data_IF_246290878356
#
_entry.id   IF_246290878356
#
_cell.length_a   1.000
_cell.length_b   1.000
_cell.length_c   1.000
_cell.angle_alpha   90.00
_cell.angle_beta   90.00
_cell.angle_gamma   90.00
#
_symmetry.space_group_name_H-M   'P 1'
#
loop_
_entity.id
_entity.type
_entity.pdbx_description
1 polymer ?
#
# COMPACT_ATOMS: atom_id res chain seq x y z
N UNK A 1 -34.41 -37.71 4.97
CA UNK A 1 -32.95 -37.38 3.99
C UNK A 1 -33.28 -36.30 3.05
N UNK A 2 -33.00 -34.91 3.23
CA UNK A 2 -32.52 -33.71 2.00
C UNK A 2 -31.45 -34.10 0.94
N UNK A 3 -31.40 -34.42 0.43
CA UNK A 3 -30.82 -34.64 -1.28
C UNK A 3 -30.11 -33.51 -1.57
N UNK A 4 -29.08 -33.26 -1.17
CA UNK A 4 -28.30 -32.72 -1.57
C UNK A 4 -27.80 -32.32 -3.20
N UNK A 5 -28.39 -31.32 -3.98
CA UNK A 5 -28.59 -31.47 -5.71
C UNK A 5 -27.36 -29.98 -5.65
N UNK A 6 -25.94 -30.51 -6.83
CA UNK A 6 -25.37 -29.58 -7.46
C UNK A 6 -25.99 -29.11 -8.05
N UNK A 7 -25.82 -27.72 -7.99
CA UNK A 7 -26.67 -27.06 -8.72
C UNK A 7 -25.34 -26.50 -9.70
N UNK A 8 -25.32 -26.93 -11.23
CA UNK A 8 -23.79 -26.51 -12.09
C UNK A 8 -23.94 -25.06 -12.07
N UNK A 9 -22.66 -24.92 -12.25
CA UNK A 9 -22.26 -23.32 -12.10
C UNK A 9 -23.17 -22.81 -13.49
N UNK A 10 -23.64 -21.62 -13.11
CA UNK A 10 -24.56 -20.89 -14.24
C UNK A 10 -23.45 -20.42 -15.61
N UNK A 11 -23.86 -20.62 -16.52
CA UNK A 11 -22.99 -20.32 -17.60
C UNK A 11 -22.67 -19.17 -17.58
N UNK A 12 -21.07 -18.73 -17.79
CA UNK A 12 -20.39 -17.40 -17.77
C UNK A 12 -21.02 -16.70 -18.77
N UNK A 13 -21.31 -15.71 -18.89
CA UNK A 13 -22.09 -14.52 -19.44
C UNK A 13 -21.03 -14.75 -20.83
N UNK A 14 -21.23 -14.38 -22.20
CA UNK A 14 -20.21 -14.18 -22.91
C UNK A 14 -18.87 -12.69 -22.08
N UNK A 15 -17.66 -12.75 -22.04
CA UNK A 15 -17.07 -11.30 -21.94
C UNK A 15 -17.52 -10.63 -23.01
N UNK A 16 -17.74 -9.30 -22.51
CA UNK A 16 -18.14 -8.17 -23.23
C UNK A 16 -16.52 -8.11 -24.19
N UNK A 17 -16.92 -7.78 -25.22
CA UNK A 17 -15.65 -7.42 -26.02
C UNK A 17 -14.99 -5.95 -26.36
N UNK A 18 -13.61 -5.89 -25.73
CA UNK A 18 -13.04 -4.91 -25.66
C UNK A 18 -13.46 -3.75 -27.03
N UNK A 19 -13.77 -2.62 -25.88
CA UNK A 19 -13.53 -1.15 -26.60
C UNK A 19 -12.68 -0.89 -27.44
N UNK A 20 -12.47 -0.29 -28.83
CA UNK A 20 -11.60 -0.02 -29.22
C UNK A 20 -9.74 0.46 -28.22
N UNK A 21 -10.57 1.27 -27.21
CA UNK A 21 -9.30 2.03 -26.46
C UNK A 21 -9.02 0.87 -25.55
N UNK A 22 -9.59 -0.24 -25.17
CA UNK A 22 -9.21 -1.32 -24.36
C UNK A 22 -8.19 -2.07 -25.21
N UNK A 23 -8.30 -2.46 -26.46
CA UNK A 23 -7.70 -3.18 -27.42
C UNK A 23 -6.41 -2.48 -27.86
N UNK A 24 -6.59 -1.18 -27.86
CA UNK A 24 -5.33 -0.45 -28.35
C UNK A 24 -4.00 -0.39 -26.85
N UNK A 25 -5.00 0.19 -25.85
CA UNK A 25 -3.88 -0.16 -24.12
C UNK A 25 -3.53 -1.88 -24.28
N UNK A 26 -4.47 -3.09 -24.44
CA UNK A 26 -3.49 -4.34 -24.81
C UNK A 26 -2.57 -4.59 -25.74
N UNK A 27 -2.56 -3.97 -26.45
CA UNK A 27 -1.55 -3.56 -27.76
C UNK A 27 -0.52 -3.43 -27.02
N UNK A 28 -0.64 -2.08 -27.06
CA UNK A 28 0.64 -1.31 -26.36
C UNK A 28 1.46 -1.93 -24.93
N UNK A 29 0.57 -2.50 -24.60
CA UNK A 29 1.31 -3.15 -23.71
C UNK A 29 2.30 -4.75 -24.00
N UNK A 30 1.54 -5.28 -25.01
CA UNK A 30 2.20 -6.20 -25.78
C UNK A 30 3.13 -6.04 -26.48
N UNK A 31 3.42 -4.59 -27.23
CA UNK A 31 4.87 -4.00 -27.68
C UNK A 31 5.72 -4.21 -26.88
N UNK A 32 5.78 -3.71 -25.73
CA UNK A 32 6.33 -3.65 -24.56
C UNK A 32 7.16 -1.66 -24.85
N UNK A 33 6.02 -1.08 -25.27
CA UNK A 33 6.91 0.31 -25.12
C UNK A 33 6.62 1.05 -24.16
N UNK A 34 7.16 0.53 -22.45
CA UNK A 34 7.11 1.07 -21.69
C UNK A 34 5.73 0.61 -20.35
N UNK A 35 5.54 1.98 -20.22
CA UNK A 35 4.36 1.94 -19.30
C UNK A 35 3.22 2.62 -19.76
N UNK A 36 1.84 1.80 -19.29
CA UNK A 36 0.95 2.56 -19.65
C UNK A 36 0.05 2.88 -18.85
N UNK A 37 -0.63 3.88 -19.18
CA UNK A 37 -1.77 4.43 -18.27
C UNK A 37 -3.03 4.83 -18.95
N UNK A 38 -4.35 4.02 -18.18
CA UNK A 38 -5.13 3.95 -18.54
C UNK A 38 -6.48 4.82 -17.75
N UNK A 39 -7.03 6.07 -18.47
CA UNK A 39 -8.11 6.75 -17.74
C UNK A 39 -9.66 6.47 -18.14
N UNK A 40 -10.72 6.09 -17.68
CA UNK A 40 -11.82 5.84 -17.65
C UNK A 40 -13.06 5.94 -16.91
N UNK A 41 -14.32 6.30 -17.16
CA UNK A 41 -15.36 6.57 -16.21
C UNK A 41 -15.57 5.27 -15.79
N UNK A 42 -16.92 5.79 -14.83
CA UNK A 42 -17.45 4.22 -14.17
C UNK A 42 -18.20 3.74 -15.23
N UNK A 43 -17.85 2.35 -14.88
CA UNK A 43 -18.26 1.33 -15.71
C UNK A 43 -17.99 1.16 -17.24
N UNK A 44 -16.88 1.79 -17.68
CA UNK A 44 -15.93 1.94 -18.38
C UNK A 44 -15.33 0.41 -18.88
N UNK A 45 -15.13 -0.13 -17.80
CA UNK A 45 -14.79 -1.61 -17.77
C UNK A 45 -13.04 -1.84 -17.55
N UNK A 46 -12.37 -0.82 -16.17
CA UNK A 46 -11.17 -0.61 -16.01
C UNK A 46 -10.75 -1.88 -15.39
N UNK A 47 -11.11 -2.81 -14.62
CA UNK A 47 -11.25 -3.76 -14.12
C UNK A 47 -10.95 -5.50 -14.83
N UNK A 48 -12.07 -4.99 -15.64
CA UNK A 48 -12.38 -5.97 -17.17
C UNK A 48 -10.79 -5.92 -17.73
N UNK A 49 -10.28 -4.85 -18.28
CA UNK A 49 -8.84 -4.73 -18.94
C UNK A 49 -7.56 -5.18 -18.23
N UNK A 50 -7.89 -4.75 -16.72
CA UNK A 50 -7.02 -5.37 -15.69
C UNK A 50 -6.66 -6.90 -16.15
N UNK A 51 -8.07 -7.54 -15.81
CA UNK A 51 -8.09 -8.84 -15.98
C UNK A 51 -7.29 -9.18 -17.56
N UNK A 52 -8.34 -9.28 -19.06
CA UNK A 52 -7.99 -9.45 -19.46
C UNK A 52 -6.25 -8.96 -19.98
N UNK A 53 -5.54 -8.17 -19.39
CA UNK A 53 -4.16 -7.83 -19.64
C UNK A 53 -3.31 -8.74 -18.55
N UNK A 54 -3.91 -9.42 -17.75
CA UNK A 54 -3.02 -10.60 -16.74
C UNK A 54 -3.02 -11.43 -17.51
N UNK A 55 -4.45 -12.21 -18.30
CA UNK A 55 -4.69 -13.15 -19.16
C UNK A 55 -3.77 -13.09 -20.37
N UNK A 56 -3.45 -11.98 -21.30
CA UNK A 56 -2.54 -11.60 -21.97
C UNK A 56 -1.22 -12.05 -21.80
N UNK A 57 -0.91 -11.23 -20.76
CA UNK A 57 0.64 -11.40 -20.42
C UNK A 57 0.58 -12.79 -20.01
N UNK A 58 0.53 -13.72 -19.28
CA UNK A 58 0.46 -15.20 -19.20
C UNK A 58 0.15 -15.85 -20.88
N UNK A 59 -0.40 -15.60 -21.74
CA UNK A 59 -0.72 -16.06 -22.77
C UNK A 59 0.83 -15.72 -23.52
N UNK A 60 1.20 -14.70 -23.22
CA UNK A 60 2.13 -14.41 -23.87
C UNK A 60 4.15 -14.82 -23.34
N UNK A 61 3.67 -15.27 -22.39
CA UNK A 61 5.10 -16.71 -21.71
C UNK A 61 5.17 -15.62 -20.50
N UNK A 62 4.67 -14.72 -20.12
CA UNK A 62 5.34 -14.36 -18.49
C UNK A 62 4.65 -15.49 -17.60
N UNK A 63 5.86 -15.90 -16.60
CA UNK A 63 5.42 -17.02 -15.86
C UNK A 63 4.32 -16.70 -14.89
N UNK A 64 3.57 -17.04 -14.35
CA UNK A 64 2.14 -16.42 -13.22
C UNK A 64 2.88 -15.88 -12.01
N UNK A 65 4.15 -16.19 -11.79
CA UNK A 65 4.57 -15.57 -10.45
C UNK A 65 5.43 -14.49 -10.98
N UNK A 66 5.88 -14.02 -11.98
CA UNK A 66 6.16 -12.59 -12.69
C UNK A 66 4.98 -11.81 -12.59
N UNK A 67 3.51 -11.97 -12.18
CA UNK A 67 2.65 -11.45 -12.49
C UNK A 67 2.26 -10.72 -11.37
N UNK A 68 1.73 -9.59 -11.05
CA UNK A 68 1.52 -9.01 -10.08
C UNK A 68 -0.06 -7.96 -10.38
N UNK A 69 -1.39 -7.91 -9.76
CA UNK A 69 -2.22 -7.41 -9.70
C UNK A 69 -2.31 -6.92 -8.56
N UNK A 70 -2.41 -5.40 -8.67
CA UNK A 70 -2.09 -4.69 -7.38
C UNK A 70 -3.76 -4.02 -6.99
N UNK A 71 -4.73 -4.15 -5.94
CA UNK A 71 -5.72 -3.28 -5.90
C UNK A 71 -6.26 -2.41 -4.90
N UNK A 72 -7.04 -1.66 -5.14
CA UNK A 72 -7.09 -0.52 -3.50
C UNK A 72 -7.52 -1.08 -1.98
N UNK A 73 -8.00 -2.14 -2.10
CA UNK A 73 -8.93 -2.76 -0.79
C UNK A 73 -8.21 -4.27 -0.53
N UNK A 74 -8.38 -5.01 0.57
CA UNK A 74 -8.48 -6.29 0.50
C UNK A 74 -9.68 -7.03 -0.57
N UNK A 75 -10.81 -6.34 0.14
CA UNK A 75 -11.88 -7.27 -0.72
C UNK A 75 -12.07 -6.88 -1.84
N UNK A 76 -11.18 -5.97 -2.54
CA UNK A 76 -11.21 -6.17 -3.95
C UNK A 76 -9.82 -6.77 -4.47
N UNK A 77 -8.99 -7.22 -3.96
CA UNK A 77 -7.47 -7.83 -4.10
C UNK A 77 -8.32 -9.34 -3.93
N UNK A 78 -9.27 -9.67 -3.16
CA UNK A 78 -9.43 -11.37 -2.93
C UNK A 78 -10.54 -11.40 -4.34
N UNK A 79 -11.33 -10.32 -4.71
CA UNK A 79 -12.07 -10.77 -6.36
C UNK A 79 -11.40 -10.55 -7.37
N UNK A 80 -10.25 -9.55 -7.46
CA UNK A 80 -9.45 -9.70 -8.96
C UNK A 80 -8.72 -10.86 -8.14
N UNK A 81 -8.05 -11.76 -7.48
CA UNK A 81 -7.52 -12.86 -7.36
C UNK A 81 -8.45 -13.90 -7.98
N UNK A 82 -9.05 -14.19 -7.95
CA UNK A 82 -10.27 -15.21 -8.17
C UNK A 82 -10.30 -14.67 -10.08
N UNK A 83 -11.10 -13.79 -10.60
CA UNK A 83 -11.02 -13.31 -11.94
C UNK A 83 -10.03 -13.70 -12.53
N UNK A 84 -8.95 -13.07 -11.64
CA UNK A 84 -7.07 -13.29 -12.38
C UNK A 84 -7.12 -14.56 -12.55
N UNK A 85 -6.86 -15.41 -11.49
CA UNK A 85 -6.82 -16.93 -11.45
C UNK A 85 -7.71 -17.75 -12.42
N UNK A 86 -8.90 -17.46 -12.64
CA UNK A 86 -9.14 -18.16 -13.92
C UNK A 86 -9.16 -17.87 -15.36
N UNK A 87 -9.09 -16.29 -15.26
CA UNK A 87 -8.17 -15.57 -16.78
C UNK A 87 -7.06 -16.52 -17.39
N UNK A 88 -6.00 -16.71 -16.05
CA UNK A 88 -4.93 -17.12 -16.65
C UNK A 88 -4.85 -18.35 -16.54
N UNK A 89 -5.44 -19.23 -16.10
CA UNK A 89 -5.77 -20.56 -16.19
C UNK A 89 -4.61 -21.44 -16.01
N UNK A 90 -3.16 -21.17 -15.16
CA UNK A 90 -1.98 -21.86 -14.36
C UNK A 90 -2.00 -21.34 -12.98
N UNK A 91 -1.49 -22.42 -12.47
CA UNK A 91 -1.62 -22.36 -11.21
C UNK A 91 -0.40 -21.14 -10.66
N UNK A 92 -0.14 -20.43 -9.72
CA UNK A 92 0.57 -19.66 -8.80
C UNK A 92 1.17 -19.96 -7.74
N UNK A 93 2.78 -19.50 -7.12
CA UNK A 93 3.07 -20.16 -6.35
C UNK A 93 2.97 -19.00 -4.99
N UNK A 94 2.38 -17.90 -5.48
CA UNK A 94 2.21 -16.39 -4.58
C UNK A 94 0.57 -16.14 -5.42
N UNK A 95 -0.15 -15.18 -4.29
CA UNK A 95 -1.16 -14.84 -4.87
C UNK A 95 -0.87 -13.56 -6.26
N UNK A 96 -1.27 -13.55 -7.08
CA UNK A 96 -1.49 -12.59 -8.38
C UNK A 96 -1.94 -11.29 -7.79
N UNK A 97 -2.92 -11.42 -6.99
CA UNK A 97 -3.53 -10.52 -6.82
C UNK A 97 -3.46 -10.27 -5.19
N UNK A 98 -3.13 -8.50 -4.60
CA UNK A 98 -2.62 -8.22 -3.76
C UNK A 98 -2.64 -6.70 -3.15
N UNK A 99 -3.31 -5.93 -2.04
CA UNK A 99 -2.93 -4.66 -1.67
C UNK A 99 -1.46 -3.98 -1.91
N UNK A 100 -1.00 -2.74 -1.88
CA UNK A 100 0.00 -2.29 -1.97
C UNK A 100 0.66 -2.77 -0.43
N UNK A 101 0.19 -2.87 0.27
CA UNK A 101 0.51 -3.14 1.70
C UNK A 101 1.11 -4.70 1.91
N UNK A 102 0.20 -5.24 1.26
CA UNK A 102 0.47 -6.67 1.63
C UNK A 102 1.75 -7.15 0.47
N UNK A 103 2.14 -6.53 -0.58
CA UNK A 103 3.07 -6.56 -1.44
C UNK A 103 4.23 -5.90 -0.89
N UNK A 104 4.40 -4.75 0.11
CA UNK A 104 5.25 -4.27 0.50
C UNK A 104 5.49 -5.02 2.38
N UNK A 105 4.86 -5.85 2.45
CA UNK A 105 4.77 -6.94 3.30
C UNK A 105 5.70 -7.79 2.77
N UNK A 106 5.31 -8.31 1.85
CA UNK A 106 5.94 -9.74 1.07
C UNK A 106 7.23 -9.73 0.52
N UNK A 107 7.69 -8.12 0.16
CA UNK A 107 8.92 -7.59 -0.26
C UNK A 107 9.84 -7.50 1.11
N UNK A 108 9.39 -7.13 1.98
CA UNK A 108 10.40 -7.13 3.24
C UNK A 108 10.53 -8.79 4.34
N UNK A 109 9.55 -9.05 3.73
CA UNK A 109 9.92 -10.58 4.24
C UNK A 109 10.69 -11.39 3.10
N UNK A 110 10.74 -11.15 1.85
CA UNK A 110 11.94 -11.48 1.60
C UNK A 110 13.42 -10.98 1.60
N UNK A 111 13.08 -9.88 1.92
CA UNK A 111 14.71 -8.60 2.54
C UNK A 111 14.97 -9.75 3.81
N UNK A 112 14.42 -9.77 5.05
CA UNK A 112 14.23 -10.35 6.19
C UNK A 112 14.54 -11.93 5.84
N UNK A 113 14.43 -12.58 5.05
CA UNK A 113 15.13 -13.98 4.73
C UNK A 113 16.73 -13.87 4.01
N UNK A 114 16.48 -12.60 3.20
CA UNK A 114 18.23 -12.90 2.86
C UNK A 114 18.92 -12.40 3.63
N UNK A 115 18.75 -11.67 4.64
CA UNK A 115 19.44 -11.21 5.90
C UNK A 115 19.52 -11.93 7.26
N UNK A 116 18.63 -13.04 6.54
CA UNK A 116 18.55 -14.14 8.13
C UNK A 116 17.90 -13.88 9.69
N UNK A 117 17.33 -12.87 8.87
CA UNK A 117 16.58 -11.93 10.20
C UNK A 117 14.69 -12.31 10.24
N UNK A 118 14.38 -11.87 11.80
CA UNK A 118 13.02 -12.60 11.55
C UNK A 118 12.14 -11.61 10.87
N UNK A 119 10.46 -12.63 10.44
CA UNK A 119 10.00 -12.02 9.67
C UNK A 119 9.60 -10.56 9.92
N UNK A 120 8.88 -9.59 9.31
CA UNK A 120 8.43 -8.10 9.78
C UNK A 120 6.87 -8.73 10.33
N UNK A 121 6.35 -7.77 11.37
CA UNK A 121 5.75 -7.50 12.47
C UNK A 121 4.96 -6.63 11.71
N UNK A 122 3.38 -6.41 11.72
CA UNK A 122 2.58 -5.29 11.01
C UNK A 122 2.40 -4.81 13.13
N UNK A 123 1.98 -3.71 12.89
CA UNK A 123 1.74 -2.93 14.52
C UNK A 123 0.24 -2.61 14.16
N UNK A 124 -0.93 -3.29 15.01
CA UNK A 124 -2.30 -3.08 15.36
C UNK A 124 -2.66 -1.48 15.31
N UNK A 125 -3.37 -1.34 15.08
CA UNK A 125 -4.17 0.02 15.41
C UNK A 125 -4.21 0.09 17.27
N UNK A 126 -4.27 -0.63 17.42
CA UNK A 126 -4.33 -0.83 18.81
C UNK A 126 -2.96 -0.95 19.91
N UNK A 127 -2.12 -1.16 19.35
CA UNK A 127 -0.84 -1.07 19.77
C UNK A 127 -0.30 0.10 19.50
N UNK A 128 -0.26 1.05 17.85
CA UNK A 128 -0.21 2.40 18.18
C UNK A 128 -1.08 3.29 19.12
N UNK A 129 -2.36 3.10 19.28
CA UNK A 129 -2.94 3.59 20.45
C UNK A 129 -2.59 3.73 21.76
N UNK A 130 -1.81 2.60 21.88
CA UNK A 130 -1.39 2.52 23.39
C UNK A 130 0.22 3.43 23.02
N UNK A 131 0.69 3.01 22.23
CA UNK A 131 2.07 3.60 22.11
C UNK A 131 1.99 5.67 22.02
N UNK A 132 1.08 6.14 21.50
CA UNK A 132 0.64 7.49 21.40
C UNK A 132 -0.03 7.78 22.76
N UNK A 133 -0.80 7.48 23.67
CA UNK A 133 -1.24 7.51 24.60
C UNK A 133 0.01 7.38 25.75
N UNK A 134 0.95 6.53 25.61
CA UNK A 134 2.15 6.62 26.51
C UNK A 134 3.12 7.96 26.60
N UNK A 135 3.05 8.32 25.36
CA UNK A 135 4.13 9.47 24.48
C UNK A 135 3.31 10.44 25.29
N UNK A 136 1.61 10.90 24.92
CA UNK A 136 0.68 12.44 25.62
C UNK A 136 1.04 12.18 26.92
N UNK A 137 0.66 11.23 27.73
CA UNK A 137 1.24 10.95 29.06
C UNK A 137 2.23 11.41 29.75
N UNK A 138 3.86 11.17 28.71
CA UNK A 138 5.16 12.02 29.24
C UNK A 138 4.60 12.99 29.22
N UNK A 139 4.20 13.40 28.48
CA UNK A 139 4.36 15.01 27.87
C UNK A 139 3.39 16.17 28.81
N UNK A 140 2.16 15.09 29.38
CA UNK A 140 1.54 15.93 30.45
C UNK A 140 1.55 16.20 31.62
N UNK A 141 2.31 15.04 32.16
CA UNK A 141 3.04 14.67 33.24
C UNK A 141 4.56 15.16 33.63
N UNK A 142 4.95 16.19 32.71
CA UNK A 142 6.03 16.49 32.40
C UNK A 142 7.58 15.65 32.64
N UNK A 143 7.21 14.88 32.24
CA UNK A 143 8.20 13.65 32.06
C UNK A 143 8.98 13.75 30.61
N UNK A 144 8.72 14.17 30.15
CA UNK A 144 9.10 14.84 28.30
C UNK A 144 8.50 15.94 28.43
N UNK A 145 9.31 16.81 27.33
CA UNK A 145 8.72 18.73 27.19
C UNK A 145 7.68 18.35 26.70
N UNK A 146 7.06 19.86 27.00
CA UNK A 146 5.75 19.98 26.75
C UNK A 146 5.91 20.70 25.42
N UNK A 147 4.84 19.58 25.19
CA UNK A 147 4.07 19.86 23.55
C UNK A 147 3.31 21.18 23.18
N UNK A 148 3.40 22.09 22.27
CA UNK A 148 2.53 23.27 22.37
C UNK A 148 1.44 23.00 21.12
N UNK A 149 0.35 22.53 21.88
CA UNK A 149 -1.11 22.09 20.71
C UNK A 149 -1.72 23.62 20.26
N UNK A 150 -1.29 24.89 20.94
CA UNK A 150 -2.05 26.03 21.15
C UNK A 150 -3.36 25.81 22.21
N UNK A 151 -3.24 27.58 22.03
CA UNK A 151 -4.49 27.95 23.18
C UNK A 151 -5.60 27.44 23.64
N UNK A 152 -6.34 26.85 21.70
CA UNK A 152 -7.44 26.33 22.23
C UNK A 152 -7.56 24.45 22.62
N UNK A 153 -6.49 24.38 22.66
CA UNK A 153 -6.18 22.75 23.26
C UNK A 153 -5.53 22.46 24.67
N UNK A 154 -6.58 22.25 25.58
CA UNK A 154 -5.71 21.32 27.07
C UNK A 154 -5.32 20.68 26.85
N UNK A 155 -4.02 20.55 27.62
CA UNK A 155 -3.20 19.24 28.14
C UNK A 155 -4.41 18.02 27.75
N UNK A 156 -5.15 18.16 28.45
CA UNK A 156 -5.97 16.81 29.39
C UNK A 156 -6.89 16.24 27.95
N UNK A 157 -6.95 17.75 27.60
CA UNK A 157 -7.76 16.81 25.96
C UNK A 157 -7.34 15.88 25.25
N UNK A 158 -5.76 15.97 24.91
CA UNK A 158 -4.58 15.36 24.38
C UNK A 158 -4.53 14.14 24.86
N UNK A 159 -5.08 13.52 25.89
CA UNK A 159 -5.47 11.95 26.46
C UNK A 159 -6.63 11.42 25.98
N UNK A 160 -7.59 12.01 25.34
CA UNK A 160 -8.98 11.66 25.15
C UNK A 160 -8.99 10.71 23.79
N UNK A 161 -9.80 9.70 23.54
CA UNK A 161 -9.19 8.70 22.58
C UNK A 161 -9.80 8.98 21.38
N UNK A 162 -10.42 10.56 20.91
CA UNK A 162 -10.77 10.87 19.86
C UNK A 162 -9.57 11.81 19.34
N UNK A 163 -8.50 12.43 20.41
CA UNK A 163 -8.14 13.36 20.23
C UNK A 163 -6.65 12.48 19.31
N UNK A 164 -6.60 11.33 20.17
CA UNK A 164 -5.50 10.26 19.55
C UNK A 164 -5.63 9.50 18.83
N UNK A 165 -6.87 9.11 18.22
CA UNK A 165 -7.40 8.65 16.90
C UNK A 165 -6.99 9.98 15.36
N UNK A 166 -7.17 11.43 15.58
CA UNK A 166 -6.97 12.24 15.19
C UNK A 166 -5.79 12.34 15.00
N UNK A 167 -4.55 12.19 15.92
CA UNK A 167 -2.96 12.43 15.86
C UNK A 167 -2.81 10.74 14.94
N UNK A 168 -3.01 9.96 15.24
CA UNK A 168 -3.15 8.59 14.72
C UNK A 168 -3.05 8.86 13.12
N UNK A 169 -4.37 9.34 12.71
CA UNK A 169 -4.67 9.77 11.14
C UNK A 169 -3.98 10.86 10.81
N UNK A 170 -3.31 11.28 11.90
CA UNK A 170 -2.70 12.89 10.93
C UNK A 170 -0.75 12.06 10.67
N UNK A 171 -0.23 11.25 11.82
CA UNK A 171 0.88 10.73 10.94
C UNK A 171 0.53 9.46 10.47
N UNK A 172 -0.34 8.40 10.22
CA UNK A 172 -0.52 8.20 9.40
C UNK A 172 -0.98 8.75 7.87
N UNK A 173 -1.17 9.26 7.90
CA UNK A 173 -1.28 10.58 6.12
C UNK A 173 -0.10 11.11 6.12
N UNK A 174 0.98 11.87 6.74
CA UNK A 174 2.01 12.03 6.67
C UNK A 174 2.81 11.20 6.12
N UNK A 175 2.86 9.89 6.69
CA UNK A 175 3.40 8.54 6.40
C UNK A 175 3.53 8.69 4.70
N UNK A 176 1.99 8.12 4.57
CA UNK A 176 1.17 7.90 3.20
C UNK A 176 1.55 9.00 2.30
N UNK A 177 1.71 10.23 2.74
CA UNK A 177 2.58 10.73 1.77
C UNK A 177 3.71 11.28 1.76
N UNK A 178 4.44 9.82 1.93
CA UNK A 178 5.73 10.37 1.97
C UNK A 178 6.52 11.35 3.21
N UNK A 179 6.09 12.17 4.07
CA UNK A 179 6.72 12.98 4.70
C UNK A 179 6.97 12.61 5.66
N UNK A 180 8.27 13.08 6.15
CA UNK A 180 8.79 13.10 7.39
C UNK A 180 8.38 13.88 8.70
N UNK A 181 8.83 14.21 9.71
CA UNK A 181 8.32 14.64 10.92
C UNK A 181 8.79 15.88 10.84
N UNK A 182 10.47 16.38 9.98
CA UNK A 182 11.14 16.81 9.42
C UNK A 182 9.80 18.14 8.73
N UNK A 183 9.54 17.09 7.98
CA UNK A 183 8.63 17.90 6.58
C UNK A 183 7.14 18.37 7.24
N UNK A 184 6.47 17.11 7.69
CA UNK A 184 5.31 17.91 8.75
C UNK A 184 5.53 19.31 9.55
N UNK A 185 6.95 19.02 10.32
CA UNK A 185 7.23 20.30 10.86
C UNK A 185 7.33 21.67 10.09
N UNK A 186 7.98 21.37 8.90
CA UNK A 186 7.97 22.57 7.76
C UNK A 186 6.72 23.08 7.70
N UNK A 187 5.54 22.38 7.08
CA UNK A 187 4.39 22.59 6.42
C UNK A 187 3.36 22.95 8.05
N UNK A 188 3.89 22.55 8.98
CA UNK A 188 3.10 23.26 9.98
C UNK A 188 3.36 24.71 10.48
N UNK A 189 4.93 25.03 10.04
CA UNK A 189 5.39 26.47 10.36
C UNK A 189 4.94 27.63 9.33
N UNK A 190 4.91 26.66 7.70
CA UNK A 190 4.60 27.36 6.79
C UNK A 190 2.95 27.75 6.43
N UNK A 191 2.22 26.98 7.16
CA UNK A 191 0.65 26.82 7.27
C UNK A 191 0.52 27.78 8.24
N UNK A 192 1.20 28.33 9.35
CA UNK A 192 0.51 28.73 10.66
C UNK A 192 0.12 27.66 11.81
N UNK A 193 0.33 26.53 11.67
CA UNK A 193 -0.50 25.35 12.39
C UNK A 193 0.25 25.02 13.33
N UNK A 194 0.06 25.42 14.37
CA UNK A 194 1.13 25.10 15.57
C UNK A 194 0.96 23.65 15.96
N UNK A 195 -0.48 22.84 15.91
CA UNK A 195 -0.84 21.61 16.21
C UNK A 195 -0.35 21.00 15.36
N UNK A 196 0.21 21.23 13.72
CA UNK A 196 1.02 20.06 13.04
C UNK A 196 2.40 20.11 13.75
N UNK A 197 3.46 21.18 13.76
CA UNK A 197 4.60 21.02 14.65
C UNK A 197 4.45 20.45 16.06
N UNK A 198 3.59 20.54 17.05
CA UNK A 198 3.34 19.04 18.23
C UNK A 198 3.43 18.40 17.67
N UNK A 199 2.55 18.44 16.48
CA UNK A 199 2.36 16.20 16.06
C UNK A 199 3.17 15.76 15.38
N UNK A 200 4.13 16.83 14.49
CA UNK A 200 5.50 16.48 14.28
C UNK A 200 6.95 16.28 15.35
N UNK A 201 6.81 16.30 16.27
CA UNK A 201 7.57 16.22 17.36
C UNK A 201 7.46 15.11 17.93
N UNK A 202 5.91 14.84 18.03
CA UNK A 202 5.47 13.16 18.82
C UNK A 202 5.91 12.29 17.47
N UNK A 203 5.40 12.57 16.50
CA UNK A 203 5.77 12.09 15.22
C UNK A 203 7.03 11.05 15.29
N UNK A 204 8.41 12.10 15.49
CA UNK A 204 9.87 11.72 15.59
C UNK A 204 9.70 10.92 16.96
N UNK A 205 9.02 11.50 17.86
CA UNK A 205 9.26 10.04 18.98
C UNK A 205 8.83 9.17 18.99
N UNK A 206 7.33 8.48 18.24
CA UNK A 206 6.83 7.70 17.97
C UNK A 206 7.69 6.57 17.27
N UNK A 207 8.71 7.00 15.94
CA UNK A 207 9.26 6.76 15.30
C UNK A 207 10.26 6.04 15.83
N UNK A 208 10.84 6.91 16.52
CA UNK A 208 12.13 6.30 18.07
C UNK A 208 11.38 5.35 18.96
N UNK A 209 10.24 5.38 19.49
CA UNK A 209 10.09 4.24 20.10
C UNK A 209 9.98 2.68 19.24
N UNK A 210 9.33 2.95 18.62
CA UNK A 210 9.05 1.69 17.24
C UNK A 210 9.90 1.13 16.69
N UNK A 211 11.13 2.20 16.62
CA UNK A 211 12.60 1.86 16.06
C UNK A 211 13.06 0.53 17.35
N UNK A 212 12.97 1.45 18.76
CA UNK A 212 13.78 0.38 20.17
C UNK A 212 12.75 -0.54 20.16
N UNK A 213 11.41 -0.57 19.76
CA UNK A 213 10.50 -2.21 20.07
C UNK A 213 10.78 -3.33 19.08
N UNK A 214 11.29 -2.43 17.71
CA UNK A 214 11.67 -3.28 16.94
C UNK A 214 13.58 -3.72 16.67
N UNK A 215 13.83 -3.89 18.01
CA UNK A 215 15.33 -3.89 17.85
C UNK A 215 15.67 -5.41 19.02
N UNK A 216 14.74 -5.44 19.70
CA UNK A 216 15.01 -7.32 19.88
C UNK A 216 15.55 -8.22 18.90
N UNK A 217 16.69 -8.57 18.65
CA UNK A 217 17.20 -9.38 18.10
C UNK A 217 16.04 -10.87 17.37
N UNK A 218 15.47 -11.14 18.44
CA UNK A 218 14.09 -12.07 18.08
C UNK A 218 13.00 -12.08 17.37
N UNK A 219 12.85 -10.45 17.57
CA UNK A 219 11.60 -9.56 16.91
C UNK A 219 12.13 -9.20 15.00
N UNK A 220 11.64 -9.30 14.04
CA UNK A 220 11.58 -8.92 12.95
C UNK A 220 11.35 -7.23 13.05
N UNK A 221 11.58 -6.34 11.82
CA UNK A 221 11.02 -5.11 12.19
C UNK A 221 9.77 -4.89 12.13
N UNK A 222 9.36 -3.99 12.99
CA UNK A 222 7.71 -3.70 12.72
C UNK A 222 7.26 -2.63 12.40
N UNK A 223 6.17 -2.73 11.56
CA UNK A 223 5.64 -1.91 10.64
C UNK A 223 4.20 -1.41 11.18
N UNK A 224 4.00 -0.55 11.15
CA UNK A 224 2.56 0.17 11.18
C UNK A 224 2.00 0.45 9.20
N UNK A 225 0.32 0.12 9.17
CA UNK A 225 0.44 0.13 7.77
C UNK A 225 0.71 1.47 6.66
N UNK A 226 1.19 2.59 7.42
CA UNK A 226 1.40 3.35 6.64
C UNK A 226 2.80 3.73 6.06
N UNK A 227 3.64 3.08 7.16
CA UNK A 227 5.52 3.20 6.86
C UNK A 227 5.67 2.00 6.12
N UNK A 228 4.69 0.96 6.53
CA UNK A 228 5.34 -0.63 5.71
C UNK A 228 5.33 0.17 4.07
N UNK A 229 5.08 0.12 3.29
CA UNK A 229 4.69 0.86 2.08
C UNK A 229 5.92 1.65 1.63
N UNK A 230 5.95 2.67 2.02
CA UNK A 230 7.74 3.61 2.17
C UNK A 230 9.31 2.42 2.55
N UNK A 231 8.88 2.04 3.36
CA UNK A 231 10.44 1.05 3.98
C UNK A 231 10.64 -0.05 2.66
N UNK A 232 9.64 -0.45 2.15
CA UNK A 232 9.40 -1.46 1.04
C UNK A 232 10.21 -1.22 -0.10
N UNK A 233 9.83 -0.07 -0.69
CA UNK A 233 10.42 1.17 -1.79
C UNK A 233 11.82 1.18 -1.28
N UNK A 234 12.45 1.43 -0.17
CA UNK A 234 13.55 1.67 0.33
C UNK A 234 14.39 0.75 0.20
N UNK A 235 14.04 -0.62 0.49
CA UNK A 235 14.17 -2.24 0.67
C UNK A 235 14.95 -2.25 -0.78
N UNK A 236 13.46 -2.17 -1.57
CA UNK A 236 13.72 -2.56 -3.31
C UNK A 236 14.97 -1.78 -3.45
N UNK A 237 14.76 0.11 -2.90
CA UNK A 237 16.19 0.99 -3.78
C UNK A 237 17.61 0.27 -3.27
N UNK A 238 18.02 -0.01 -2.12
CA UNK A 238 18.97 -0.35 -1.21
C UNK A 238 19.19 -2.23 -1.90
N UNK A 239 18.30 -3.10 -2.42
CA UNK A 239 18.84 -4.39 -2.33
C UNK A 239 19.95 -4.44 -3.00
N UNK A 240 20.82 -4.95 -2.64
CA UNK A 240 22.38 -5.92 -3.05
C UNK A 240 22.37 -6.69 -4.53
N UNK A 241 23.40 -5.38 -4.64
CA UNK A 241 23.46 -6.25 -6.63
C UNK A 241 23.50 -7.68 -6.52
N UNK A 242 23.80 -8.47 -7.64
CA UNK A 242 23.94 -10.43 -7.62
C UNK A 242 22.78 -11.08 -6.21
N UNK A 243 22.31 -10.09 -5.78
CA UNK A 243 21.23 -11.26 -4.90
C UNK A 243 19.81 -11.28 -5.52
N UNK A 244 19.09 -12.28 -5.31
CA UNK A 244 17.89 -12.66 -5.52
C UNK A 244 16.75 -11.31 -4.98
N UNK A 245 16.45 -10.50 -5.54
CA UNK A 245 15.37 -9.74 -5.63
C UNK A 245 13.90 -10.14 -5.60
N UNK A 246 12.99 -9.65 -5.00
CA UNK A 246 11.43 -10.00 -5.56
C UNK A 246 11.80 -9.30 -7.25
N UNK A 247 10.89 -9.59 -7.80
CA UNK A 247 10.81 -8.71 -9.19
C UNK A 247 9.64 -9.34 -9.99
N UNK A 248 8.72 -8.59 -10.85
CA UNK A 248 7.69 -8.83 -11.64
C UNK A 248 8.11 -8.47 -12.91
N UNK A 249 7.45 -9.03 -13.86
CA UNK A 249 7.53 -8.54 -15.29
C UNK A 249 6.31 -8.11 -15.61
N UNK A 250 5.51 -8.16 -15.27
CA UNK A 250 4.30 -7.03 -15.14
C UNK A 250 3.60 -6.64 -14.21
N UNK A 251 3.36 -5.44 -13.62
CA UNK A 251 2.43 -5.04 -12.00
C UNK A 251 1.16 -4.23 -13.11
N UNK A 252 0.29 -4.34 -12.79
CA UNK A 252 -1.29 -3.91 -13.05
C UNK A 252 -2.23 -3.56 -11.71
N UNK A 253 -2.09 -2.47 -11.94
CA UNK A 253 -2.89 -1.33 -10.42
C UNK A 253 -4.42 -0.88 -11.28
N UNK A 254 -4.99 -1.47 -10.58
CA UNK A 254 -6.64 -1.35 -10.55
C UNK A 254 -6.95 -0.24 -9.50
N UNK A 255 -7.91 0.59 -9.86
CA UNK A 255 -8.44 1.93 -9.32
C UNK A 255 -6.94 2.71 -8.66
N UNK A 256 -5.87 3.06 -9.80
CA UNK A 256 -4.54 4.05 -9.37
C UNK A 256 -4.81 5.05 -8.90
N UNK A 257 -6.17 5.50 -9.07
CA UNK A 257 -6.18 6.69 -8.75
C UNK A 257 -6.44 7.18 -6.63
N UNK A 258 -6.50 5.52 -6.10
CA UNK A 258 -6.34 5.23 -4.72
C UNK A 258 -5.28 4.93 -4.05
N UNK A 259 -4.07 5.42 -5.07
CA UNK A 259 -2.49 4.79 -4.93
C UNK A 259 -2.06 6.10 -4.43
N UNK A 260 -1.76 6.02 -2.59
CA UNK A 260 -1.05 7.06 -2.44
C UNK A 260 0.59 7.33 -2.61
N UNK A 261 1.29 8.18 -2.34
CA UNK A 261 2.44 9.08 -2.69
C UNK A 261 3.66 7.57 -2.49
N UNK A 262 3.48 7.34 -0.96
CA UNK A 262 4.39 6.31 -0.92
C UNK A 262 4.01 4.98 -1.26
N UNK A 263 2.63 4.26 -2.17
CA UNK A 263 2.67 3.40 -2.94
C UNK A 263 3.01 3.42 -4.71
N UNK A 264 2.70 4.94 -5.16
CA UNK A 264 3.72 5.58 -6.06
C UNK A 264 5.31 5.10 -6.30
N UNK A 265 5.82 5.72 -4.89
CA UNK A 265 7.16 5.50 -5.05
C UNK A 265 7.63 4.01 -5.12
N UNK A 266 7.33 3.14 -4.35
CA UNK A 266 7.24 1.41 -4.42
C UNK A 266 7.03 1.05 -5.95
N UNK A 267 5.66 1.50 -6.57
CA UNK A 267 5.58 1.03 -8.27
C UNK A 267 6.62 1.66 -8.74
N UNK A 268 7.66 3.10 -8.33
CA UNK A 268 8.98 3.49 -9.14
C UNK A 268 9.67 2.38 -9.20
N UNK A 269 10.11 1.77 -7.99
CA UNK A 269 11.31 0.68 -7.50
C UNK A 269 10.92 -0.26 -8.42
N UNK A 270 9.16 -0.58 -8.36
CA UNK A 270 9.10 -2.04 -9.13
C UNK A 270 9.81 -1.86 -10.77
N UNK A 271 9.18 -0.13 -11.28
CA UNK A 271 9.61 -0.29 -12.65
C UNK A 271 11.09 -0.02 -12.63
N UNK A 272 11.53 0.44 -11.99
CA UNK A 272 13.03 0.65 -12.30
C UNK A 272 14.01 -0.78 -12.38
N UNK A 273 13.22 -1.66 -11.70
CA UNK A 273 14.06 -3.25 -11.68
C UNK A 273 13.39 -3.87 -12.75
N UNK A 274 12.71 -3.11 -13.50
CA UNK A 274 12.13 -3.73 -15.14
C UNK A 274 10.86 -4.31 -15.20
N UNK A 275 10.06 -4.02 -13.91
CA UNK A 275 8.33 -4.53 -14.03
C UNK A 275 8.10 -3.07 -15.37
N UNK A 276 7.06 -3.97 -16.23
CA UNK A 276 6.21 -2.99 -16.52
C UNK A 276 4.75 -2.72 -16.34
N UNK A 277 4.28 -1.18 -15.91
CA UNK A 277 3.31 -0.49 -15.41
C UNK A 277 2.46 -0.89 -16.64
N UNK A 278 0.80 -1.69 -15.83
CA UNK A 278 -0.26 -1.03 -16.38
C UNK A 278 -0.96 -0.19 -15.14
N UNK A 279 -1.21 0.97 -15.42
CA UNK A 279 -2.05 1.53 -14.72
C UNK A 279 -3.41 1.84 -15.08
N UNK A 280 -4.21 1.56 -14.40
CA UNK A 280 -5.73 1.97 -14.28
C UNK A 280 -6.66 2.53 -13.74
N UNK A 281 -7.35 3.96 -14.11
CA UNK A 281 -7.94 4.50 -12.67
C UNK A 281 -9.00 5.71 -13.71
N UNK A 282 -9.20 6.20 -12.71
CA UNK A 282 -10.17 7.46 -13.08
C UNK A 282 -10.18 8.59 -11.89
N UNK A 283 -8.99 10.42 -12.18
CA UNK A 283 -8.56 10.56 -10.86
C UNK A 283 -10.51 11.30 -10.35
N UNK A 284 -11.16 11.17 -11.31
CA UNK A 284 -12.58 11.99 -11.02
C UNK A 284 -13.53 10.65 -9.74
N UNK A 285 -12.72 9.31 -9.62
CA UNK A 285 -13.66 8.57 -8.69
C UNK A 285 -12.38 8.26 -7.28
N UNK A 286 -11.43 8.82 -7.42
CA UNK A 286 -10.64 9.01 -5.84
C UNK A 286 -11.78 9.13 -4.55
N UNK A 287 -11.81 7.49 -3.90
CA UNK A 287 -11.93 7.84 -2.86
C UNK A 287 -11.57 7.59 -1.75
N UNK A 288 -9.82 7.70 -1.33
CA UNK A 288 -8.81 7.63 -0.81
C UNK A 288 -8.32 8.78 -0.86
N UNK A 289 -8.69 10.13 -1.57
CA UNK A 289 -8.03 11.30 -0.57
C UNK A 289 -7.75 11.56 0.72
N UNK A 290 -8.49 10.68 1.64
CA UNK A 290 -8.48 11.20 2.78
C UNK A 290 -6.84 10.58 3.64
N UNK A 291 -6.46 9.62 2.45
CA UNK A 291 -5.29 8.98 2.67
C UNK A 291 -4.23 9.59 2.23
N UNK A 292 -4.35 10.76 1.11
CA UNK A 292 -3.14 11.07 0.53
C UNK A 292 -3.26 10.75 -0.87
N UNK A 293 -4.15 10.07 -1.20
CA UNK A 293 -4.17 9.43 -2.78
C UNK A 293 -4.45 10.59 -3.60
#
# INVERSE_FOLDING_TARGET
MTALSLVPPRSRAPEPESSNGQAAALDELARGAGHVVVTGGAGAGKTTLAVKAAAQAVRAGLPGDKLLVIAPTRAAAALLRDRVSLAIGVPTSTPVARTVASTAFAILSAEAQMLDEPPPGLVSGAEQDVVLRELLEGHVNGRAARLNWGDALPDEATLLPGFREELRNLLMRAAEADLSADDLRALGRDHDRIEWVAAADLYAEYEGVMALRSAPVDQGGRYDPATIVARAADALAAWPEGSAAPSWGHVIVDDYQDVTAAGAALLRQMASRGARLLLVGNADESVQGYRGA
#
